data_IF_841196093333
#
_entry.id   IF_841196093333
#
_cell.length_a   1.000
_cell.length_b   1.000
_cell.length_c   1.000
_cell.angle_alpha   90.00
_cell.angle_beta   90.00
_cell.angle_gamma   90.00
#
_symmetry.space_group_name_H-M   'P 1'
#
loop_
_entity.id
_entity.type
_entity.pdbx_description
1 polymer ?
2 water ?
#
# COMPACT_ATOMS: atom_id res chain seq x y z
N UNK A 8 23.05 -14.05 7.18
CA UNK A 8 22.22 -13.09 8.04
C UNK A 8 20.88 -13.65 8.57
N UNK A 9 20.86 -13.90 9.88
CA UNK A 9 19.69 -14.38 10.69
C UNK A 9 18.50 -13.44 10.67
N UNK A 10 17.33 -13.96 10.33
CA UNK A 10 16.14 -13.15 10.21
C UNK A 10 15.56 -12.90 11.63
N UNK A 11 14.70 -11.91 11.71
CA UNK A 11 14.01 -11.56 12.95
C UNK A 11 13.24 -12.78 13.49
N UNK A 12 12.59 -13.52 12.61
CA UNK A 12 11.77 -14.58 13.08
C UNK A 12 12.64 -15.70 13.72
N UNK A 13 13.82 -15.89 13.16
CA UNK A 13 14.74 -16.83 13.75
C UNK A 13 15.32 -16.33 15.06
N UNK A 14 15.66 -15.06 15.10
CA UNK A 14 16.30 -14.47 16.27
C UNK A 14 15.38 -14.49 17.54
N UNK A 15 14.05 -14.49 17.34
CA UNK A 15 13.07 -14.50 18.46
C UNK A 15 12.40 -15.88 18.70
N UNK A 16 12.90 -16.90 18.04
CA UNK A 16 12.59 -18.25 18.41
C UNK A 16 11.24 -18.59 17.83
N UNK A 17 10.87 -17.92 16.74
CA UNK A 17 9.60 -18.19 16.06
C UNK A 17 8.43 -18.21 17.01
N UNK A 18 8.40 -17.24 17.92
CA UNK A 18 7.39 -17.15 18.95
C UNK A 18 6.83 -15.72 18.85
N UNK A 19 5.51 -15.59 18.78
CA UNK A 19 4.99 -14.28 18.45
C UNK A 19 4.93 -13.28 19.61
N UNK A 20 4.85 -13.75 20.87
CA UNK A 20 5.00 -12.85 22.04
C UNK A 20 6.49 -12.44 22.19
N UNK A 21 7.40 -13.43 22.03
CA UNK A 21 8.84 -13.11 21.91
C UNK A 21 9.13 -12.02 20.89
N UNK A 22 8.46 -12.06 19.73
CA UNK A 22 8.60 -11.00 18.68
C UNK A 22 8.11 -9.65 19.12
N UNK A 23 6.96 -9.64 19.78
CA UNK A 23 6.47 -8.40 20.32
C UNK A 23 7.43 -7.80 21.37
N UNK A 24 7.96 -8.63 22.24
CA UNK A 24 8.80 -8.12 23.34
C UNK A 24 10.14 -7.60 22.79
N UNK A 25 10.57 -8.21 21.71
CA UNK A 25 11.81 -7.82 21.04
C UNK A 25 11.71 -6.46 20.39
N UNK A 26 10.64 -6.18 19.63
CA UNK A 26 10.46 -4.87 19.02
C UNK A 26 10.23 -3.77 20.11
N UNK A 27 9.55 -4.13 21.20
CA UNK A 27 9.36 -3.18 22.41
C UNK A 27 10.73 -2.84 23.02
N UNK A 28 11.57 -3.84 23.20
CA UNK A 28 12.86 -3.68 23.87
C UNK A 28 13.83 -2.86 23.08
N UNK A 29 13.76 -2.99 21.75
CA UNK A 29 14.63 -2.28 20.85
C UNK A 29 14.03 -1.08 20.21
N UNK A 30 12.84 -0.65 20.65
CA UNK A 30 12.25 0.51 20.03
C UNK A 30 13.19 1.70 20.02
N UNK A 31 13.36 2.35 18.88
CA UNK A 31 14.23 3.51 18.83
C UNK A 31 15.66 3.18 18.46
N UNK A 32 16.07 1.91 18.47
CA UNK A 32 17.45 1.56 18.11
C UNK A 32 17.54 0.48 16.98
N UNK A 33 16.40 -0.06 16.58
CA UNK A 33 16.32 -1.07 15.51
C UNK A 33 15.51 -0.54 14.34
N UNK A 34 15.99 -0.80 13.13
CA UNK A 34 15.17 -0.77 11.97
C UNK A 34 15.17 -2.19 11.36
N UNK A 35 14.35 -2.38 10.36
CA UNK A 35 14.18 -3.70 9.72
C UNK A 35 14.47 -3.67 8.23
N UNK A 36 15.41 -4.49 7.75
CA UNK A 36 15.69 -4.50 6.31
C UNK A 36 14.92 -5.68 5.73
N UNK A 37 14.11 -5.41 4.72
CA UNK A 37 13.43 -6.47 3.95
C UNK A 37 14.45 -7.14 3.03
N UNK A 38 14.85 -8.35 3.38
CA UNK A 38 15.81 -9.08 2.53
C UNK A 38 15.17 -10.05 1.47
N UNK A 39 13.85 -9.99 1.26
CA UNK A 39 13.16 -10.82 0.30
C UNK A 39 12.79 -10.05 -0.96
N UNK A 40 13.18 -8.76 -1.05
CA UNK A 40 12.84 -7.89 -2.21
C UNK A 40 14.15 -7.58 -2.93
N UNK A 41 14.07 -7.15 -4.19
CA UNK A 41 15.29 -6.89 -4.98
C UNK A 41 16.13 -5.83 -4.26
N UNK A 42 15.45 -4.75 -3.90
CA UNK A 42 16.05 -3.65 -3.19
C UNK A 42 15.74 -3.83 -1.71
N UNK A 43 16.80 -3.97 -0.95
CA UNK A 43 16.68 -4.37 0.42
C UNK A 43 16.51 -3.08 1.26
N UNK A 44 15.29 -2.54 1.23
CA UNK A 44 14.90 -1.30 1.93
C UNK A 44 14.72 -1.47 3.42
N UNK A 45 15.03 -0.41 4.15
CA UNK A 45 14.99 -0.43 5.62
C UNK A 45 13.79 0.41 6.03
N UNK A 46 13.07 -0.11 7.00
CA UNK A 46 11.84 0.43 7.44
C UNK A 46 11.89 0.52 8.99
N UNK A 47 11.02 1.34 9.51
CA UNK A 47 10.87 1.51 10.92
C UNK A 47 9.54 0.91 11.34
N UNK A 48 9.56 0.01 12.33
CA UNK A 48 8.43 -0.65 13.02
C UNK A 48 7.46 0.39 13.59
N UNK A 49 6.18 0.24 13.28
CA UNK A 49 5.12 1.21 13.66
C UNK A 49 4.68 0.72 15.00
N UNK A 50 4.47 1.65 15.94
CA UNK A 50 3.94 1.31 17.27
C UNK A 50 2.46 1.74 17.32
N UNK A 51 1.70 1.10 18.17
CA UNK A 51 0.24 1.28 18.16
C UNK A 51 -0.10 2.75 18.36
N UNK A 52 -1.21 3.19 17.77
CA UNK A 52 -1.55 4.62 17.62
C UNK A 52 -1.27 5.57 18.79
N UNK A 53 -1.45 5.05 20.01
CA UNK A 53 -1.14 5.79 21.24
C UNK A 53 -0.34 4.83 22.14
N UNK A 54 0.96 4.77 21.85
CA UNK A 54 1.86 3.53 21.74
C UNK A 54 2.67 2.79 22.81
N UNK A 55 2.35 1.59 23.29
CA UNK A 55 3.41 0.82 24.02
C UNK A 55 3.88 -0.39 23.20
N UNK A 56 2.90 -1.01 22.55
CA UNK A 56 3.06 -2.31 21.90
C UNK A 56 3.27 -2.09 20.44
N UNK A 57 4.06 -2.96 19.81
CA UNK A 57 4.17 -2.86 18.34
C UNK A 57 2.81 -3.12 17.65
N UNK A 58 2.53 -2.48 16.52
CA UNK A 58 1.32 -2.67 15.71
C UNK A 58 1.61 -3.86 14.79
N UNK A 59 1.23 -5.03 15.27
CA UNK A 59 1.32 -6.28 14.56
C UNK A 59 -0.10 -6.65 14.10
N UNK A 60 -0.19 -7.54 13.11
CA UNK A 60 -1.45 -8.25 12.69
C UNK A 60 -1.20 -9.75 12.95
N UNK A 61 -1.99 -10.33 13.85
CA UNK A 61 -1.71 -11.69 14.33
C UNK A 61 -2.77 -12.70 13.98
N UNK A 62 -3.88 -12.23 13.45
CA UNK A 62 -5.03 -13.11 13.18
C UNK A 62 -5.22 -13.59 11.74
N UNK A 63 -4.25 -13.38 10.85
CA UNK A 63 -4.53 -13.58 9.46
C UNK A 63 -3.47 -14.27 8.63
N UNK A 64 -3.50 -15.59 8.65
CA UNK A 64 -2.50 -16.37 7.95
C UNK A 64 -2.72 -16.45 6.42
N UNK A 65 -3.91 -16.12 5.92
CA UNK A 65 -4.09 -15.81 4.49
C UNK A 65 -3.27 -14.58 4.05
N UNK A 66 -3.22 -13.54 4.86
CA UNK A 66 -2.33 -12.37 4.53
C UNK A 66 -0.83 -12.72 4.59
N UNK A 67 -0.47 -13.62 5.49
CA UNK A 67 0.92 -14.15 5.59
C UNK A 67 1.30 -14.89 4.31
N UNK A 68 0.41 -15.77 3.84
CA UNK A 68 0.70 -16.54 2.66
C UNK A 68 0.77 -15.62 1.46
N UNK A 69 -0.12 -14.59 1.46
CA UNK A 69 -0.16 -13.59 0.39
C UNK A 69 1.15 -12.84 0.22
N UNK A 70 1.68 -12.31 1.32
CA UNK A 70 2.98 -11.62 1.31
C UNK A 70 4.17 -12.54 1.02
N UNK A 71 4.14 -13.79 1.47
CA UNK A 71 5.20 -14.71 1.18
C UNK A 71 5.23 -15.01 -0.35
N UNK A 72 4.07 -15.38 -0.87
CA UNK A 72 3.95 -15.66 -2.36
C UNK A 72 4.16 -14.45 -3.23
N UNK A 73 3.70 -13.31 -2.77
CA UNK A 73 3.95 -12.07 -3.43
C UNK A 73 5.46 -11.84 -3.69
N UNK A 74 6.32 -12.02 -2.68
CA UNK A 74 7.72 -11.71 -2.90
C UNK A 74 8.34 -12.78 -3.82
N UNK A 75 8.06 -14.04 -3.52
CA UNK A 75 8.53 -15.16 -4.33
C UNK A 75 8.25 -14.84 -5.83
N UNK A 76 7.01 -14.47 -6.17
CA UNK A 76 6.63 -14.28 -7.60
C UNK A 76 7.18 -13.02 -8.23
N UNK A 77 7.31 -11.94 -7.46
CA UNK A 77 7.82 -10.69 -7.96
C UNK A 77 9.30 -10.75 -8.13
N UNK A 78 9.98 -11.25 -7.11
CA UNK A 78 11.43 -10.98 -6.97
C UNK A 78 12.27 -12.24 -7.14
N UNK A 79 11.66 -13.42 -7.18
CA UNK A 79 12.48 -14.66 -7.19
C UNK A 79 11.86 -15.58 -8.25
N UNK A 80 11.60 -15.00 -9.41
CA UNK A 80 10.65 -15.62 -10.31
C UNK A 80 11.43 -16.19 -11.50
N UNK A 81 12.60 -16.77 -11.25
CA UNK A 81 13.27 -17.71 -12.19
C UNK A 81 13.48 -19.05 -11.47
N UNK A 82 13.63 -20.17 -12.22
CA UNK A 82 13.90 -21.46 -11.58
C UNK A 82 15.05 -21.38 -10.53
N UNK A 83 16.11 -20.70 -10.91
CA UNK A 83 17.29 -20.50 -10.07
C UNK A 83 16.99 -19.70 -8.79
N UNK A 84 16.34 -18.55 -8.99
CA UNK A 84 16.01 -17.67 -7.89
C UNK A 84 15.00 -18.32 -6.96
N UNK A 85 14.03 -19.10 -7.50
CA UNK A 85 13.04 -19.77 -6.65
C UNK A 85 13.69 -20.80 -5.76
N UNK A 86 14.70 -21.50 -6.26
CA UNK A 86 15.47 -22.40 -5.41
C UNK A 86 16.19 -21.71 -4.29
N UNK A 87 16.88 -20.63 -4.62
CA UNK A 87 17.69 -19.86 -3.66
C UNK A 87 16.75 -19.29 -2.62
N UNK A 88 15.62 -18.72 -3.08
CA UNK A 88 14.61 -18.29 -2.18
C UNK A 88 14.25 -19.34 -1.19
N UNK A 89 13.83 -20.53 -1.65
CA UNK A 89 13.36 -21.57 -0.73
C UNK A 89 14.48 -22.00 0.23
N UNK A 90 15.70 -22.12 -0.29
CA UNK A 90 16.83 -22.60 0.54
C UNK A 90 17.15 -21.63 1.66
N UNK A 91 17.02 -20.34 1.32
CA UNK A 91 17.26 -19.19 2.21
C UNK A 91 16.18 -19.06 3.24
N UNK A 92 14.91 -19.02 2.82
CA UNK A 92 13.83 -18.76 3.73
C UNK A 92 13.00 -19.98 4.24
N UNK A 93 12.97 -21.08 3.50
CA UNK A 93 12.14 -22.20 3.94
C UNK A 93 10.68 -21.94 3.64
N UNK A 94 9.81 -22.89 3.97
CA UNK A 94 8.38 -22.79 3.71
C UNK A 94 7.77 -21.68 4.58
N UNK A 95 6.66 -21.09 4.17
CA UNK A 95 6.00 -20.07 4.99
C UNK A 95 5.58 -20.57 6.38
N UNK A 96 5.83 -19.76 7.40
CA UNK A 96 5.43 -20.06 8.74
C UNK A 96 4.18 -19.26 9.01
N UNK A 97 3.06 -19.98 8.97
CA UNK A 97 1.74 -19.37 9.15
C UNK A 97 1.51 -18.85 10.56
N UNK A 98 2.35 -19.18 11.53
CA UNK A 98 2.22 -18.63 12.91
C UNK A 98 2.79 -17.23 13.13
N UNK A 99 3.57 -16.73 12.17
CA UNK A 99 4.15 -15.43 12.30
C UNK A 99 3.14 -14.30 12.16
N UNK A 100 3.36 -13.25 12.96
CA UNK A 100 2.60 -12.07 12.83
C UNK A 100 3.10 -11.26 11.65
N UNK A 101 2.29 -10.34 11.22
CA UNK A 101 2.69 -9.33 10.25
C UNK A 101 3.11 -8.04 10.96
N UNK A 102 4.24 -7.50 10.54
CA UNK A 102 4.79 -6.26 11.17
C UNK A 102 4.41 -5.10 10.32
N UNK A 103 3.65 -4.13 10.86
CA UNK A 103 3.44 -2.85 10.23
C UNK A 103 4.66 -1.95 10.39
N UNK A 104 5.13 -1.39 9.29
CA UNK A 104 6.37 -0.58 9.22
C UNK A 104 6.24 0.54 8.21
N UNK A 105 7.07 1.56 8.34
CA UNK A 105 7.05 2.67 7.41
C UNK A 105 8.42 3.00 6.90
N UNK A 106 8.52 3.51 5.66
CA UNK A 106 9.77 3.88 5.12
C UNK A 106 10.35 5.10 5.83
N UNK A 107 11.67 5.18 5.80
CA UNK A 107 12.44 6.30 6.32
C UNK A 107 12.42 7.54 5.41
N UNK A 108 11.91 7.38 4.19
CA UNK A 108 11.59 8.53 3.33
C UNK A 108 10.55 8.20 2.29
N UNK A 109 10.18 9.16 1.44
CA UNK A 109 9.05 8.94 0.52
C UNK A 109 9.35 7.81 -0.41
N UNK A 110 8.37 6.93 -0.51
CA UNK A 110 8.43 5.57 -1.05
C UNK A 110 7.34 5.40 -2.13
N UNK A 111 7.65 4.66 -3.22
CA UNK A 111 6.64 4.42 -4.26
C UNK A 111 5.41 3.64 -3.83
N UNK A 112 5.53 2.78 -2.82
CA UNK A 112 4.38 2.02 -2.32
C UNK A 112 3.68 2.67 -1.17
N UNK A 113 3.97 3.94 -0.93
CA UNK A 113 3.28 4.65 0.15
C UNK A 113 4.04 4.52 1.45
N UNK A 114 3.39 4.90 2.52
CA UNK A 114 4.03 5.10 3.80
C UNK A 114 3.67 4.06 4.84
N UNK A 115 3.24 2.90 4.38
CA UNK A 115 2.95 1.76 5.23
C UNK A 115 3.16 0.47 4.48
N UNK A 116 4.01 -0.40 5.05
CA UNK A 116 4.25 -1.73 4.53
C UNK A 116 3.95 -2.77 5.61
N UNK A 117 3.73 -3.99 5.09
CA UNK A 117 3.52 -5.21 5.87
C UNK A 117 4.66 -6.03 5.61
N UNK A 118 5.37 -6.40 6.70
CA UNK A 118 6.64 -7.07 6.57
C UNK A 118 6.44 -8.40 7.29
N UNK A 119 6.97 -9.45 6.71
CA UNK A 119 7.04 -10.72 7.41
C UNK A 119 8.31 -10.80 8.21
N UNK A 120 8.22 -11.19 9.47
CA UNK A 120 9.40 -11.47 10.28
C UNK A 120 10.41 -12.49 9.63
N UNK A 121 9.86 -13.43 8.90
CA UNK A 121 10.63 -14.38 8.14
C UNK A 121 11.50 -13.74 7.06
N UNK A 122 11.09 -12.57 6.56
CA UNK A 122 11.81 -11.88 5.48
C UNK A 122 12.67 -10.66 5.85
N UNK A 123 12.80 -10.37 7.16
CA UNK A 123 13.49 -9.16 7.61
C UNK A 123 14.60 -9.51 8.56
N UNK A 124 15.63 -8.68 8.54
CA UNK A 124 16.78 -8.74 9.44
C UNK A 124 16.92 -7.37 10.15
N UNK A 125 17.26 -7.35 11.44
CA UNK A 125 17.32 -6.09 12.18
C UNK A 125 18.53 -5.29 11.80
N UNK A 126 18.41 -3.95 11.81
CA UNK A 126 19.52 -3.06 11.51
C UNK A 126 19.65 -2.19 12.75
N UNK A 127 20.83 -2.12 13.37
CA UNK A 127 20.98 -1.52 14.66
C UNK A 127 21.63 -0.17 14.57
N UNK A 128 21.07 0.79 15.29
CA UNK A 128 21.76 2.01 15.71
C UNK A 128 21.58 2.21 17.20
N UNK B 8 -3.54 10.22 -21.04
CA UNK B 8 -2.61 10.56 -19.90
C UNK B 8 -2.15 9.26 -19.22
N UNK B 9 -1.48 9.45 -18.10
CA UNK B 9 -1.13 8.34 -17.24
C UNK B 9 -2.16 8.11 -16.11
N UNK B 10 -3.25 8.89 -15.99
CA UNK B 10 -4.22 8.63 -14.89
C UNK B 10 -5.05 7.38 -15.17
N UNK B 11 -5.64 6.83 -14.10
CA UNK B 11 -6.50 5.70 -14.17
C UNK B 11 -7.70 5.96 -15.08
N UNK B 12 -8.29 7.14 -14.97
CA UNK B 12 -9.46 7.44 -15.83
C UNK B 12 -9.10 7.48 -17.36
N UNK B 13 -7.90 7.92 -17.70
CA UNK B 13 -7.54 7.99 -19.10
C UNK B 13 -7.15 6.55 -19.58
N UNK B 14 -6.46 5.81 -18.74
CA UNK B 14 -5.96 4.48 -19.06
C UNK B 14 -7.10 3.53 -19.52
N UNK B 15 -8.29 3.69 -18.93
CA UNK B 15 -9.48 2.90 -19.31
C UNK B 15 -10.41 3.62 -20.27
N UNK B 16 -9.91 4.71 -20.85
CA UNK B 16 -10.63 5.57 -21.77
C UNK B 16 -11.97 6.01 -21.26
N UNK B 17 -12.05 6.65 -20.07
CA UNK B 17 -13.35 7.20 -19.55
C UNK B 17 -14.61 6.31 -19.48
N UNK B 18 -14.43 5.05 -19.04
CA UNK B 18 -15.48 4.00 -19.09
C UNK B 18 -15.53 3.24 -17.75
N UNK B 19 -16.70 3.35 -17.08
CA UNK B 19 -16.85 2.92 -15.69
C UNK B 19 -16.79 1.42 -15.55
N UNK B 20 -17.23 0.70 -16.60
CA UNK B 20 -17.20 -0.77 -16.63
C UNK B 20 -15.77 -1.27 -16.76
N UNK B 21 -15.04 -0.58 -17.60
CA UNK B 21 -13.61 -0.86 -17.79
C UNK B 21 -12.78 -0.51 -16.54
N UNK B 22 -13.12 0.62 -15.94
CA UNK B 22 -12.53 0.91 -14.62
C UNK B 22 -12.84 -0.14 -13.63
N UNK B 23 -14.07 -0.52 -13.48
CA UNK B 23 -14.42 -1.58 -12.54
C UNK B 23 -13.62 -2.89 -12.90
N UNK B 24 -13.59 -3.27 -14.20
CA UNK B 24 -12.80 -4.46 -14.60
C UNK B 24 -11.30 -4.35 -14.26
N UNK B 25 -10.71 -3.20 -14.58
CA UNK B 25 -9.29 -2.96 -14.29
C UNK B 25 -8.95 -3.21 -12.83
N UNK B 26 -9.72 -2.55 -11.95
CA UNK B 26 -9.51 -2.69 -10.51
C UNK B 26 -9.70 -4.16 -10.08
N UNK B 27 -10.80 -4.75 -10.54
CA UNK B 27 -11.02 -6.20 -10.29
C UNK B 27 -9.82 -7.04 -10.74
N UNK B 28 -9.28 -6.84 -11.93
CA UNK B 28 -8.16 -7.68 -12.41
C UNK B 28 -6.91 -7.57 -11.55
N UNK B 29 -6.62 -6.37 -10.96
CA UNK B 29 -5.45 -6.22 -10.15
C UNK B 29 -5.71 -6.13 -8.63
N UNK B 30 -6.82 -6.66 -8.19
CA UNK B 30 -7.15 -6.67 -6.79
C UNK B 30 -6.02 -6.95 -5.79
N UNK B 31 -5.08 -7.86 -6.09
CA UNK B 31 -4.07 -8.21 -5.06
C UNK B 31 -2.84 -7.31 -5.01
N UNK B 32 -2.64 -6.53 -6.07
CA UNK B 32 -1.42 -5.72 -6.31
C UNK B 32 -1.65 -4.18 -6.40
N UNK B 33 -2.89 -3.76 -6.60
CA UNK B 33 -3.14 -2.42 -7.12
C UNK B 33 -3.11 -1.37 -6.04
N UNK B 34 -2.36 -0.31 -6.30
CA UNK B 34 -2.41 0.88 -5.50
C UNK B 34 -2.57 2.11 -6.40
N UNK B 35 -3.12 3.17 -5.80
CA UNK B 35 -3.39 4.39 -6.47
C UNK B 35 -2.76 5.57 -5.74
N UNK B 36 -2.06 6.39 -6.50
CA UNK B 36 -1.43 7.61 -5.97
C UNK B 36 -2.25 8.81 -6.41
N UNK B 37 -2.70 9.66 -5.49
CA UNK B 37 -3.26 10.95 -5.86
C UNK B 37 -2.17 11.91 -6.31
N UNK B 38 -2.25 12.37 -7.53
CA UNK B 38 -1.26 13.23 -8.07
C UNK B 38 -1.85 14.61 -8.21
N UNK B 39 -3.05 14.80 -7.65
CA UNK B 39 -3.72 16.10 -7.67
C UNK B 39 -3.56 16.78 -6.35
N UNK B 40 -2.95 16.08 -5.40
CA UNK B 40 -2.76 16.60 -4.07
C UNK B 40 -1.25 16.76 -3.89
N UNK B 41 -0.86 17.68 -3.03
CA UNK B 41 0.56 17.99 -2.84
C UNK B 41 1.26 16.85 -2.12
N UNK B 42 0.53 16.23 -1.18
CA UNK B 42 1.02 15.12 -0.40
C UNK B 42 0.62 13.81 -1.04
N UNK B 43 1.57 13.26 -1.80
CA UNK B 43 1.38 12.15 -2.77
C UNK B 43 1.02 10.80 -2.12
N UNK B 44 -0.09 10.78 -1.40
CA UNK B 44 -0.41 9.61 -0.61
C UNK B 44 -0.74 8.50 -1.58
N UNK B 45 -0.30 7.29 -1.26
CA UNK B 45 -0.70 6.14 -2.06
C UNK B 45 -1.81 5.46 -1.28
N UNK B 46 -2.79 4.92 -2.03
CA UNK B 46 -4.04 4.38 -1.45
C UNK B 46 -4.30 2.98 -1.92
N UNK B 47 -4.92 2.17 -1.05
CA UNK B 47 -5.40 0.84 -1.39
C UNK B 47 -6.93 0.87 -1.59
N UNK B 48 -7.38 0.57 -2.82
CA UNK B 48 -8.81 0.55 -3.08
C UNK B 48 -9.49 -0.52 -2.30
N UNK B 49 -10.72 -0.24 -1.94
CA UNK B 49 -11.58 -1.16 -1.23
C UNK B 49 -12.36 -2.03 -2.23
N UNK B 50 -12.39 -3.33 -1.92
CA UNK B 50 -13.15 -4.32 -2.69
C UNK B 50 -14.29 -4.95 -1.90
N UNK B 51 -15.33 -5.29 -2.63
CA UNK B 51 -16.45 -5.86 -2.04
C UNK B 51 -16.23 -7.37 -1.96
N UNK B 52 -15.89 -7.80 -0.73
CA UNK B 52 -16.33 -9.09 -0.18
C UNK B 52 -17.69 -9.59 -0.74
N UNK B 53 -17.67 -10.22 -1.90
CA UNK B 53 -18.88 -10.90 -2.40
C UNK B 53 -18.55 -11.33 -3.80
N UNK B 54 -18.55 -10.33 -4.67
CA UNK B 54 -18.34 -10.50 -6.10
C UNK B 54 -16.93 -10.08 -6.45
N UNK B 55 -16.22 -9.55 -5.45
CA UNK B 55 -14.87 -9.07 -5.61
C UNK B 55 -14.73 -7.79 -6.43
N UNK B 56 -15.82 -7.05 -6.62
CA UNK B 56 -15.73 -5.82 -7.39
C UNK B 56 -15.20 -4.71 -6.49
N UNK B 57 -14.58 -3.70 -7.09
CA UNK B 57 -14.27 -2.55 -6.29
C UNK B 57 -15.55 -1.91 -5.71
N UNK B 58 -15.41 -1.20 -4.62
CA UNK B 58 -16.55 -0.46 -4.01
C UNK B 58 -16.50 0.93 -4.64
N UNK B 59 -17.36 1.14 -5.64
CA UNK B 59 -17.47 2.40 -6.33
C UNK B 59 -18.80 3.05 -6.04
N UNK B 60 -18.77 4.38 -5.96
CA UNK B 60 -19.99 5.15 -5.92
C UNK B 60 -20.20 5.67 -7.34
N UNK B 61 -21.27 5.22 -7.97
CA UNK B 61 -21.66 5.62 -9.30
C UNK B 61 -22.71 6.77 -9.31
N UNK B 62 -22.63 7.60 -10.34
CA UNK B 62 -23.63 8.66 -10.65
C UNK B 62 -23.82 9.68 -9.53
N UNK B 63 -22.75 10.23 -8.96
CA UNK B 63 -22.94 11.28 -7.96
C UNK B 63 -22.10 12.39 -8.41
N UNK B 64 -22.58 13.05 -9.47
CA UNK B 64 -21.90 14.19 -10.10
C UNK B 64 -21.68 15.32 -9.08
N UNK B 65 -22.53 15.43 -8.08
CA UNK B 65 -22.39 16.40 -7.02
C UNK B 65 -21.16 16.20 -6.26
N UNK B 66 -20.93 14.96 -5.84
CA UNK B 66 -19.69 14.66 -5.11
C UNK B 66 -18.48 14.70 -5.96
N UNK B 67 -18.56 14.23 -7.21
CA UNK B 67 -17.50 14.42 -8.15
C UNK B 67 -17.12 15.90 -8.30
N UNK B 68 -18.09 16.79 -8.48
CA UNK B 68 -17.78 18.19 -8.69
C UNK B 68 -17.08 18.75 -7.43
N UNK B 69 -17.58 18.34 -6.27
CA UNK B 69 -17.00 18.80 -5.01
C UNK B 69 -15.53 18.42 -4.91
N UNK B 70 -15.20 17.13 -5.16
CA UNK B 70 -13.83 16.66 -5.01
C UNK B 70 -12.96 17.34 -6.04
N UNK B 71 -13.48 17.56 -7.25
CA UNK B 71 -12.71 18.18 -8.28
C UNK B 71 -12.31 19.62 -7.79
N UNK B 72 -13.32 20.33 -7.32
CA UNK B 72 -13.17 21.75 -6.93
C UNK B 72 -12.31 21.86 -5.75
N UNK B 73 -12.49 20.91 -4.84
CA UNK B 73 -11.73 20.88 -3.62
C UNK B 73 -10.24 20.82 -3.91
N UNK B 74 -9.82 19.87 -4.74
CA UNK B 74 -8.38 19.82 -5.13
C UNK B 74 -7.82 21.08 -5.80
N UNK B 75 -8.56 21.61 -6.76
CA UNK B 75 -8.16 22.80 -7.50
C UNK B 75 -7.95 23.90 -6.47
N UNK B 76 -8.90 24.00 -5.57
CA UNK B 76 -8.87 25.10 -4.58
C UNK B 76 -7.86 24.96 -3.49
N UNK B 77 -7.62 23.73 -3.01
CA UNK B 77 -6.64 23.48 -1.97
C UNK B 77 -5.17 23.55 -2.42
N UNK B 78 -4.94 23.06 -3.62
CA UNK B 78 -3.57 22.71 -4.07
C UNK B 78 -3.12 23.44 -5.29
N UNK B 79 -4.02 23.85 -6.17
CA UNK B 79 -3.63 24.51 -7.41
C UNK B 79 -4.17 25.92 -7.43
N UNK B 80 -4.04 26.61 -6.32
CA UNK B 80 -4.86 27.80 -6.08
C UNK B 80 -4.33 29.15 -6.64
N UNK B 81 -3.33 29.15 -7.52
CA UNK B 81 -2.89 30.41 -8.21
C UNK B 81 -3.25 30.35 -9.72
N UNK B 82 -3.51 31.51 -10.38
CA UNK B 82 -3.72 31.53 -11.83
C UNK B 82 -2.77 30.68 -12.63
N UNK B 83 -1.51 30.60 -12.18
CA UNK B 83 -0.48 29.81 -12.83
C UNK B 83 -0.74 28.33 -12.60
N UNK B 84 -0.87 27.96 -11.33
CA UNK B 84 -1.04 26.57 -10.94
C UNK B 84 -2.29 26.08 -11.55
N UNK B 85 -3.25 26.99 -11.71
CA UNK B 85 -4.53 26.68 -12.27
C UNK B 85 -4.45 26.26 -13.72
N UNK B 86 -3.64 26.95 -14.53
CA UNK B 86 -3.47 26.55 -15.96
C UNK B 86 -2.80 25.17 -16.07
N UNK B 87 -1.94 24.83 -15.12
CA UNK B 87 -1.26 23.53 -15.20
C UNK B 87 -2.19 22.41 -14.78
N UNK B 88 -2.88 22.62 -13.65
CA UNK B 88 -3.95 21.75 -13.21
C UNK B 88 -4.79 21.36 -14.37
N UNK B 89 -5.41 22.34 -15.03
CA UNK B 89 -6.25 22.04 -16.19
C UNK B 89 -5.53 21.34 -17.34
N UNK B 90 -4.24 21.66 -17.52
CA UNK B 90 -3.47 20.94 -18.52
C UNK B 90 -3.27 19.47 -18.16
N UNK B 91 -2.88 19.20 -16.92
CA UNK B 91 -2.66 17.83 -16.47
C UNK B 91 -3.94 17.04 -16.52
N UNK B 92 -5.00 17.57 -15.94
CA UNK B 92 -6.22 16.73 -15.70
C UNK B 92 -7.40 17.00 -16.57
N UNK B 93 -7.48 18.15 -17.20
CA UNK B 93 -8.66 18.46 -17.98
C UNK B 93 -9.82 18.97 -17.12
N UNK B 94 -10.93 19.25 -17.77
CA UNK B 94 -12.13 19.71 -17.14
C UNK B 94 -12.79 18.55 -16.41
N UNK B 95 -13.65 18.83 -15.42
CA UNK B 95 -14.22 17.74 -14.64
C UNK B 95 -14.97 16.70 -15.48
N UNK B 96 -14.73 15.41 -15.22
CA UNK B 96 -15.64 14.38 -15.80
C UNK B 96 -16.72 14.02 -14.87
N UNK B 97 -17.92 14.57 -15.06
CA UNK B 97 -18.98 14.35 -14.10
C UNK B 97 -19.53 12.93 -14.12
N UNK B 98 -19.16 12.16 -15.14
CA UNK B 98 -19.63 10.78 -15.29
C UNK B 98 -18.71 9.73 -14.70
N UNK B 99 -17.58 10.12 -14.14
CA UNK B 99 -16.64 9.11 -13.58
C UNK B 99 -17.27 8.59 -12.25
N UNK B 100 -16.98 7.32 -11.86
CA UNK B 100 -17.42 6.89 -10.54
C UNK B 100 -16.43 7.38 -9.51
N UNK B 101 -16.75 7.28 -8.23
CA UNK B 101 -15.77 7.64 -7.14
C UNK B 101 -15.32 6.33 -6.55
N UNK B 102 -14.01 6.17 -6.39
CA UNK B 102 -13.40 4.95 -5.80
C UNK B 102 -13.21 5.01 -4.27
N UNK B 103 -13.75 4.02 -3.56
CA UNK B 103 -13.58 3.91 -2.09
C UNK B 103 -12.19 3.35 -1.82
N UNK B 104 -11.43 3.99 -0.90
CA UNK B 104 -10.03 3.60 -0.66
C UNK B 104 -9.54 3.99 0.70
N UNK B 105 -8.43 3.38 1.10
CA UNK B 105 -7.72 3.72 2.36
C UNK B 105 -6.23 4.06 2.11
N UNK B 106 -5.77 5.16 2.71
CA UNK B 106 -4.43 5.66 2.44
C UNK B 106 -3.39 4.75 3.10
N UNK B 107 -2.28 4.54 2.42
CA UNK B 107 -1.27 3.62 2.95
C UNK B 107 -0.35 4.49 3.85
N UNK B 108 -0.75 4.61 5.07
CA UNK B 108 0.01 5.39 6.00
C UNK B 108 -0.23 4.74 7.34
N UNK B 109 0.50 5.16 8.38
CA UNK B 109 0.41 4.48 9.66
C UNK B 109 -0.92 4.80 10.30
N UNK B 110 -1.51 3.81 10.99
CA UNK B 110 -2.73 3.99 11.76
C UNK B 110 -3.90 4.33 10.83
N UNK B 111 -4.08 3.48 9.81
CA UNK B 111 -5.06 3.76 8.78
C UNK B 111 -6.33 2.92 8.90
N UNK B 112 -6.46 2.20 10.03
CA UNK B 112 -7.59 1.28 10.27
C UNK B 112 -9.00 1.87 10.10
N UNK B 113 -9.21 3.15 10.40
CA UNK B 113 -10.56 3.67 10.25
C UNK B 113 -10.81 4.29 8.89
N UNK B 114 -9.71 4.81 8.37
CA UNK B 114 -9.64 5.87 7.39
C UNK B 114 -10.22 5.43 6.04
N UNK B 115 -11.39 5.92 5.67
CA UNK B 115 -11.89 5.77 4.28
C UNK B 115 -11.78 7.08 3.50
N UNK B 116 -11.37 6.98 2.23
CA UNK B 116 -11.36 8.13 1.37
C UNK B 116 -12.10 7.95 0.04
N UNK B 117 -12.57 9.04 -0.52
CA UNK B 117 -13.20 9.02 -1.85
C UNK B 117 -12.21 9.61 -2.82
N UNK B 118 -11.82 8.85 -3.86
CA UNK B 118 -10.84 9.30 -4.86
C UNK B 118 -11.51 9.44 -6.18
N UNK B 119 -11.08 10.41 -7.01
CA UNK B 119 -11.54 10.51 -8.40
C UNK B 119 -10.57 9.80 -9.36
N UNK B 120 -11.06 8.94 -10.20
CA UNK B 120 -10.22 8.26 -11.18
C UNK B 120 -9.40 9.29 -11.99
N UNK B 121 -10.02 10.43 -12.25
CA UNK B 121 -9.38 11.55 -12.95
C UNK B 121 -8.05 12.04 -12.33
N UNK B 122 -7.81 11.77 -11.04
CA UNK B 122 -6.72 12.41 -10.28
C UNK B 122 -5.71 11.35 -9.82
N UNK B 123 -5.95 10.09 -10.17
CA UNK B 123 -5.08 8.99 -9.65
C UNK B 123 -4.35 8.25 -10.74
N UNK B 124 -3.19 7.68 -10.36
CA UNK B 124 -2.37 6.85 -11.28
C UNK B 124 -2.13 5.52 -10.62
N UNK B 125 -2.20 4.43 -11.40
CA UNK B 125 -2.02 3.14 -10.74
C UNK B 125 -0.57 2.92 -10.24
N UNK B 126 -0.41 2.22 -9.13
CA UNK B 126 0.92 1.77 -8.66
C UNK B 126 0.82 0.27 -8.35
N UNK B 127 1.63 -0.66 -8.88
CA UNK B 127 2.43 -0.57 -10.09
C UNK B 127 1.58 -1.12 -11.24
N UNK B 128 1.33 -0.29 -12.25
CA UNK B 128 0.08 -0.33 -12.98
C UNK B 128 -0.54 -1.72 -13.15
#
# INVERSE_FOLDING_TARGET
MSHQIRSKKTLWELVGRNKDALRDFLKEHRGTILLRDIASEHKVVYKPIFKRYNGDPDLIEDNSNDVEHWYDYHLERYWNTPELKKEFYKKFGPVDLNQPIILAKPLRQHNRGDLVHLLPQFVVPVYN
MSHQIRSKKTLWELVGRNKDALRDFLKEHRGTILLRDIASEHKVVYKPIFKRYNGDPDLIEDNSNDVEHWYDYHLERYWNTPELKKEFYKKFGPVDLNQPIILAKPLRQHNRGDLVHLLPQFVVPVYN
#
